data_IF_479418854742
#
_entry.id   IF_479418854742
#
_cell.length_a   1.000
_cell.length_b   1.000
_cell.length_c   1.000
_cell.angle_alpha   90.00
_cell.angle_beta   90.00
_cell.angle_gamma   90.00
#
_symmetry.space_group_name_H-M   'P 1'
#
loop_
_entity.id
_entity.type
_entity.pdbx_description
1 polymer ?
#
# COMPACT_ATOMS: atom_id res chain seq x y z
N UNK A 1 -15.40 -12.50 0.05
CA UNK A 1 -15.95 -11.47 -1.10
C UNK A 1 -14.19 -12.06 -1.43
N UNK A 2 -14.25 -12.63 -3.30
CA UNK A 2 -12.98 -13.07 -3.68
C UNK A 2 -12.66 -11.76 -3.98
N UNK A 3 -11.31 -11.49 -4.30
CA UNK A 3 -10.33 -10.01 -4.93
C UNK A 3 -10.92 -10.00 -6.25
N UNK A 4 -11.13 -9.33 -6.63
CA UNK A 4 -11.46 -9.06 -8.13
C UNK A 4 -10.11 -8.79 -8.60
N UNK A 5 -9.47 -9.45 -9.71
CA UNK A 5 -8.52 -9.23 -10.85
C UNK A 5 -7.23 -8.71 -9.85
N UNK A 6 -7.08 -10.24 -9.03
CA UNK A 6 -6.15 -10.50 -8.27
C UNK A 6 -5.64 -11.90 -7.96
N UNK A 7 -5.62 -12.68 -9.21
CA UNK A 7 -5.68 -13.71 -9.35
C UNK A 7 -4.00 -14.08 -8.88
N UNK A 8 -2.98 -13.62 -9.74
CA UNK A 8 -1.52 -13.72 -9.56
C UNK A 8 -1.58 -12.97 -8.32
N UNK A 9 -1.96 -12.05 -7.40
CA UNK A 9 -1.36 -12.12 -5.97
C UNK A 9 -1.86 -13.28 -5.01
N UNK A 10 -2.70 -13.44 -5.40
CA UNK A 10 -3.42 -14.80 -4.37
C UNK A 10 -2.26 -15.89 -4.64
N UNK A 11 -2.29 -16.52 -5.98
CA UNK A 11 -1.32 -17.57 -6.11
C UNK A 11 0.04 -16.90 -5.71
N UNK A 12 0.95 -15.76 -5.46
CA UNK A 12 2.26 -15.42 -4.98
C UNK A 12 2.01 -15.90 -3.19
N UNK A 13 0.42 -15.49 -2.68
CA UNK A 13 0.19 -15.65 -1.55
C UNK A 13 0.37 -17.54 -0.69
N UNK A 14 0.07 -17.93 -1.77
CA UNK A 14 0.11 -20.01 -1.62
C UNK A 14 1.36 -20.31 -2.06
N UNK A 15 2.11 -19.48 -2.84
CA UNK A 15 3.63 -19.94 -2.79
C UNK A 15 4.37 -19.82 -1.86
N UNK A 16 4.35 -18.55 -0.77
CA UNK A 16 4.62 -17.81 0.37
C UNK A 16 4.27 -19.36 1.24
N UNK A 17 3.14 -19.59 1.22
CA UNK A 17 2.31 -20.43 2.16
C UNK A 17 3.56 -21.47 2.19
N UNK A 18 4.19 -22.12 1.26
CA UNK A 18 5.05 -23.13 0.99
C UNK A 18 6.36 -23.20 1.12
N UNK A 19 6.58 -22.02 0.92
CA UNK A 19 8.34 -21.61 1.19
C UNK A 19 8.32 -20.06 2.40
N UNK A 20 7.61 -19.98 3.12
CA UNK A 20 7.69 -19.35 3.83
C UNK A 20 8.29 -17.34 3.13
N UNK A 21 8.22 -16.43 3.71
CA UNK A 21 9.35 -15.40 3.42
C UNK A 21 10.85 -15.52 3.96
N UNK A 22 11.75 -15.51 3.48
CA UNK A 22 13.38 -15.68 3.78
C UNK A 22 13.27 -14.13 4.51
N UNK A 23 12.61 -12.88 3.98
CA UNK A 23 12.84 -11.72 4.98
C UNK A 23 11.49 -11.33 4.99
N UNK A 24 11.03 -10.11 5.43
CA UNK A 24 9.82 -9.56 5.57
C UNK A 24 9.28 -8.73 4.16
N UNK A 25 8.53 -9.46 3.43
CA UNK A 25 7.95 -8.45 2.44
C UNK A 25 7.23 -7.73 2.40
N UNK A 26 7.66 -6.06 2.18
CA UNK A 26 7.15 -4.92 1.74
C UNK A 26 6.22 -4.55 0.90
N UNK A 27 4.81 -4.97 0.62
CA UNK A 27 3.89 -4.34 -0.26
C UNK A 27 3.68 -2.86 -0.44
N UNK A 28 3.97 -2.30 -1.39
CA UNK A 28 4.16 -0.73 -1.61
C UNK A 28 2.98 -0.53 -2.73
N UNK A 29 2.81 0.50 -2.78
CA UNK A 29 1.99 1.23 -4.03
C UNK A 29 0.89 2.25 -3.98
N UNK A 30 0.07 2.76 -4.94
CA UNK A 30 -1.03 3.51 -4.67
C UNK A 30 -1.77 3.60 -3.64
N UNK A 31 -2.21 4.60 -3.26
CA UNK A 31 -2.90 4.84 -1.92
C UNK A 31 -4.31 4.56 -2.27
N UNK A 32 -5.03 3.36 -1.92
CA UNK A 32 -6.08 3.10 -2.66
C UNK A 32 -6.38 1.39 -3.46
N UNK A 33 -4.74 1.35 -3.91
CA UNK A 33 -5.04 0.45 -4.73
C UNK A 33 -5.53 -1.28 -4.40
N UNK A 34 -5.65 -1.35 -3.15
CA UNK A 34 -6.01 -2.39 -2.55
C UNK A 34 -5.18 -3.55 -1.46
N UNK A 35 -4.06 -3.03 -1.53
CA UNK A 35 -3.00 -3.94 -0.54
C UNK A 35 -3.60 -3.91 0.60
N UNK A 36 -4.43 -3.28 1.47
CA UNK A 36 -5.34 -3.33 2.90
C UNK A 36 -6.26 -5.29 2.23
N UNK A 37 -7.22 -5.11 1.40
CA UNK A 37 -8.00 -5.93 0.77
C UNK A 37 -7.19 -7.35 0.72
N UNK A 38 -6.04 -7.44 -0.20
CA UNK A 38 -5.11 -8.35 -0.62
C UNK A 38 -4.90 -9.17 0.71
N UNK A 39 -4.19 -8.26 2.05
CA UNK A 39 -3.24 -9.10 3.30
C UNK A 39 -4.77 -9.48 4.02
N UNK A 40 -6.08 -8.93 4.13
CA UNK A 40 -6.97 -9.64 4.72
C UNK A 40 -7.22 -10.97 4.14
N UNK A 41 -7.52 -11.26 2.56
CA UNK A 41 -7.86 -12.15 1.77
C UNK A 41 -6.52 -13.40 2.15
N UNK A 42 -5.03 -12.94 2.55
CA UNK A 42 -4.02 -13.70 2.48
C UNK A 42 -3.88 -14.44 3.80
N UNK A 43 -4.66 -12.93 4.82
CA UNK A 43 -5.00 -14.15 6.65
C UNK A 43 -5.71 -15.11 6.34
N UNK A 44 -7.35 -15.13 5.57
CA UNK A 44 -8.25 -15.93 5.29
C UNK A 44 -7.37 -17.32 4.45
N UNK A 45 -7.04 -17.14 3.52
CA UNK A 45 -6.13 -18.02 2.99
C UNK A 45 -5.15 -18.78 3.85
N UNK A 46 -4.06 -18.09 4.78
CA UNK A 46 -3.00 -18.59 4.98
C UNK A 46 -4.03 -19.65 6.87
N UNK A 47 -5.11 -18.76 6.93
CA UNK A 47 -5.15 -19.85 8.13
C UNK A 47 -6.30 -20.73 7.81
N UNK A 48 -6.81 -21.26 6.54
CA UNK A 48 -7.09 -22.07 5.62
C UNK A 48 -6.58 -23.07 5.60
N UNK A 49 -4.91 -22.84 5.35
CA UNK A 49 -3.99 -23.65 5.33
C UNK A 49 -3.40 -23.89 6.47
N UNK A 50 -3.87 -23.49 7.61
CA UNK A 50 -3.03 -23.74 9.03
C UNK A 50 -2.14 -23.11 9.59
N UNK A 51 -1.80 -21.89 9.28
CA UNK A 51 -1.16 -21.38 9.62
C UNK A 51 -1.62 -20.49 10.62
N UNK A 52 -1.54 -20.39 11.86
CA UNK A 52 -1.81 -19.58 13.18
C UNK A 52 -1.49 -17.49 12.34
N UNK A 53 -2.58 -16.98 12.53
CA UNK A 53 -2.35 -15.64 11.82
C UNK A 53 -3.00 -14.50 12.77
N UNK A 54 -1.47 -13.35 12.38
CA UNK A 54 -1.86 -12.18 13.08
C UNK A 54 -2.32 -10.97 12.12
N UNK A 55 -2.99 -10.53 11.69
CA UNK A 55 -3.70 -9.70 10.54
C UNK A 55 -3.41 -8.32 11.42
N UNK A 56 -3.03 -7.11 11.46
CA UNK A 56 -3.02 -5.72 12.14
C UNK A 56 -3.17 -5.09 11.37
N UNK A 57 -4.09 -4.07 11.40
CA UNK A 57 -4.65 -2.65 10.48
C UNK A 57 -3.93 -1.66 11.96
N UNK A 58 -2.53 -0.96 11.74
CA UNK A 58 -1.93 -0.10 12.48
C UNK A 58 -3.06 0.85 12.66
N UNK A 59 -3.49 1.99 11.63
CA UNK A 59 -3.71 3.55 11.58
C UNK A 59 -5.64 3.19 12.02
N UNK A 60 -5.88 2.18 11.47
CA UNK A 60 -7.83 1.60 12.38
C UNK A 60 -7.54 1.18 13.36
N UNK A 61 -6.53 0.64 14.10
CA UNK A 61 -6.54 -0.06 15.60
C UNK A 61 -7.44 -1.06 15.53
N UNK A 62 -7.27 -2.31 14.61
CA UNK A 62 -8.44 -2.88 14.39
C UNK A 62 -7.21 -4.64 13.65
N UNK A 63 -7.33 -5.46 14.08
CA UNK A 63 -6.66 -6.79 13.94
C UNK A 63 -7.94 -7.91 13.79
N UNK A 64 -7.51 -9.07 13.33
CA UNK A 64 -7.68 -10.12 13.09
C UNK A 64 -7.12 -11.10 13.42
N UNK A 65 -7.36 -12.35 13.87
CA UNK A 65 -6.75 -13.55 14.35
C UNK A 65 -7.17 -14.90 14.09
N UNK A 66 -6.63 -15.84 12.98
CA UNK A 66 -7.02 -17.16 13.15
C UNK A 66 -5.96 -18.02 13.69
N UNK A 67 -6.22 -18.23 14.91
CA UNK A 67 -5.13 -19.35 16.10
C UNK A 67 -6.20 -19.50 17.13
N UNK A 68 -6.16 -20.52 17.59
CA UNK A 68 -6.57 -21.15 18.76
C UNK A 68 -6.33 -20.63 20.12
N UNK A 69 -5.08 -19.74 20.17
CA UNK A 69 -4.90 -19.22 21.60
C UNK A 69 -5.59 -18.09 21.89
N UNK A 70 -6.40 -17.77 22.95
CA UNK A 70 -7.31 -17.00 23.04
C UNK A 70 -6.45 -16.03 23.89
N UNK A 71 -5.55 -15.83 24.44
CA UNK A 71 -4.33 -15.08 25.23
C UNK A 71 -4.48 -14.01 23.96
N UNK A 72 -4.06 -14.56 23.07
CA UNK A 72 -3.55 -13.60 21.76
C UNK A 72 -3.89 -12.91 21.34
N UNK A 73 -5.31 -13.20 21.65
CA UNK A 73 -6.24 -11.84 21.32
C UNK A 73 -6.78 -10.82 22.33
N UNK A 74 -6.88 -11.67 23.37
CA UNK A 74 -6.67 -10.62 24.86
C UNK A 74 -5.92 -9.68 24.92
N UNK A 75 -4.45 -9.94 24.70
CA UNK A 75 -3.42 -8.98 24.71
C UNK A 75 -3.58 -8.19 23.82
N UNK A 76 -4.04 -8.51 22.52
CA UNK A 76 -4.36 -8.04 20.79
C UNK A 76 -5.66 -6.57 21.71
N UNK A 77 -6.27 -7.16 22.41
CA UNK A 77 -7.04 -6.16 22.88
C UNK A 77 -7.18 -5.47 24.24
N UNK A 78 -6.84 -5.91 24.93
CA UNK A 78 -5.80 -5.01 25.80
C UNK A 78 -4.99 -3.87 25.24
N UNK A 79 -3.98 -3.84 24.74
CA UNK A 79 -3.38 -3.10 24.01
C UNK A 79 -4.34 -1.75 23.31
N UNK A 80 -4.95 -2.55 22.16
CA UNK A 80 -5.99 -1.38 21.55
C UNK A 80 -7.04 -0.65 22.65
N UNK A 81 -7.21 -1.31 23.60
CA UNK A 81 -7.80 -0.34 24.62
C UNK A 81 -7.13 0.77 25.32
N UNK A 82 -5.62 0.54 25.06
CA UNK A 82 -4.95 1.95 25.57
C UNK A 82 -5.10 3.00 24.77
N UNK A 83 -5.50 3.99 25.03
CA UNK A 83 -5.61 5.58 24.24
C UNK A 83 -4.94 6.16 24.11
N UNK A 84 -3.17 6.36 24.64
CA UNK A 84 -2.02 7.35 24.73
C UNK A 84 -1.74 6.97 23.34
N UNK A 85 -0.97 8.49 22.29
CA UNK A 85 -0.01 8.37 21.54
C UNK A 85 0.99 7.44 21.30
N UNK A 86 1.53 6.61 22.23
CA UNK A 86 2.59 5.76 22.47
C UNK A 86 1.69 4.38 21.61
N UNK A 87 0.52 3.80 21.59
CA UNK A 87 -0.49 2.29 21.22
C UNK A 87 0.13 2.27 20.42
N UNK A 88 0.72 2.51 18.75
CA UNK A 88 0.82 2.50 17.92
C UNK A 88 2.37 1.34 17.47
N UNK A 89 2.95 1.78 18.01
CA UNK A 89 4.48 1.51 18.26
C UNK A 89 4.50 0.07 19.12
N UNK A 90 3.69 0.29 20.70
CA UNK A 90 3.77 -0.60 21.31
C UNK A 90 2.63 -1.76 20.70
N UNK A 91 1.30 -1.84 19.84
CA UNK A 91 1.35 -2.16 19.32
C UNK A 91 1.45 -3.53 17.89
N UNK A 92 2.39 -2.56 17.35
CA UNK A 92 3.73 -2.94 16.64
C UNK A 92 4.49 -3.88 16.72
N UNK A 93 4.69 -3.42 18.03
CA UNK A 93 6.23 -4.57 18.90
C UNK A 93 5.38 -5.61 19.71
N UNK A 94 3.94 -5.21 20.53
CA UNK A 94 3.74 -6.42 21.05
C UNK A 94 3.01 -7.69 19.86
N UNK A 95 2.62 -7.20 18.55
CA UNK A 95 2.43 -8.16 17.17
C UNK A 95 3.84 -9.20 17.52
N UNK A 96 5.22 -8.66 17.34
CA UNK A 96 5.75 -9.19 17.17
C UNK A 96 6.61 -10.28 18.05
N UNK A 97 6.28 -9.27 19.47
CA UNK A 97 6.49 -10.81 20.31
C UNK A 97 5.55 -11.77 20.43
N UNK A 98 4.03 -11.51 20.46
CA UNK A 98 3.24 -12.50 20.07
C UNK A 98 3.65 -13.79 19.30
N UNK A 99 4.50 -13.05 18.14
CA UNK A 99 4.62 -14.36 17.18
C UNK A 99 6.06 -15.21 18.10
N UNK A 100 6.48 -14.68 18.54
CA UNK A 100 7.53 -14.79 19.91
C UNK A 100 6.97 -16.43 20.05
N UNK A 101 5.59 -15.95 20.92
CA UNK A 101 5.40 -16.45 21.63
C UNK A 101 4.31 -17.80 21.38
N UNK A 102 3.90 -17.46 20.27
CA UNK A 102 3.24 -18.99 19.18
C UNK A 102 4.26 -19.62 19.00
N UNK A 103 5.96 -19.39 18.82
CA UNK A 103 6.65 -20.05 18.38
C UNK A 103 7.17 -20.84 19.60
N UNK A 104 7.23 -20.55 20.63
CA UNK A 104 8.28 -20.55 21.88
C UNK A 104 7.10 -21.07 23.19
N UNK A 105 6.20 -20.94 23.34
CA UNK A 105 5.04 -21.00 24.39
C UNK A 105 4.27 -22.03 24.28
N UNK A 106 3.53 -21.72 23.10
CA UNK A 106 2.54 -22.72 22.16
C UNK A 106 3.22 -23.63 20.89
N UNK A 107 4.29 -23.52 20.64
CA UNK A 107 4.47 -24.68 19.80
C UNK A 107 4.28 -24.75 18.49
N UNK A 108 3.50 -23.21 17.90
CA UNK A 108 3.35 -23.08 16.93
C UNK A 108 4.45 -22.85 15.90
N UNK A 109 4.06 -23.94 14.43
CA UNK A 109 4.84 -23.81 13.62
C UNK A 109 5.04 -23.32 12.05
N UNK A 110 3.71 -23.19 12.27
CA UNK A 110 3.17 -22.43 10.74
C UNK A 110 2.30 -20.76 11.25
N UNK A 111 3.64 -19.67 11.23
CA UNK A 111 3.09 -18.05 11.59
C UNK A 111 3.00 -17.38 10.22
N UNK A 112 1.93 -16.46 10.01
CA UNK A 112 1.87 -15.73 9.41
C UNK A 112 1.44 -13.94 10.08
N UNK A 113 1.97 -13.63 9.36
CA UNK A 113 2.29 -11.70 10.68
C UNK A 113 2.42 -10.95 8.91
N UNK A 114 0.90 -10.68 9.23
CA UNK A 114 0.37 -9.44 8.54
C UNK A 114 -0.01 -8.15 9.16
N UNK A 115 0.77 -6.82 8.20
CA UNK A 115 0.68 -5.83 9.07
C UNK A 115 0.45 -4.72 8.05
N UNK A 116 -0.73 -4.18 8.22
CA UNK A 116 -1.28 -3.07 7.68
C UNK A 116 -1.20 -1.47 8.08
N UNK A 117 -0.28 -0.86 7.05
CA UNK A 117 0.00 0.83 7.03
C UNK A 117 0.74 0.83 8.05
N UNK A 118 2.01 -0.18 8.36
CA UNK A 118 3.01 0.15 9.60
C UNK A 118 3.89 1.57 9.21
N UNK A 119 4.06 2.14 8.20
CA UNK A 119 4.97 2.67 8.62
C UNK A 119 4.36 4.44 8.65
N UNK A 120 2.89 4.52 8.27
CA UNK A 120 2.66 5.68 8.63
C UNK A 120 2.27 5.50 10.31
N UNK A 121 1.66 4.26 10.41
CA UNK A 121 1.94 4.59 12.02
C UNK A 121 2.87 4.66 13.10
N UNK A 122 3.56 3.98 13.02
CA UNK A 122 4.91 3.91 13.64
C UNK A 122 6.07 4.98 13.15
N UNK A 123 5.78 6.07 12.51
CA UNK A 123 6.95 7.07 11.28
C UNK A 123 8.17 6.25 11.12
N UNK A 124 8.83 6.89 10.38
CA UNK A 124 10.20 6.71 9.32
C UNK A 124 10.98 6.03 10.27
N UNK A 125 11.07 6.78 11.44
CA UNK A 125 12.32 6.47 12.35
C UNK A 125 12.22 5.56 12.81
N UNK A 126 11.28 4.56 13.12
CA UNK A 126 10.75 3.42 14.14
C UNK A 126 10.81 1.96 12.92
N UNK A 127 10.53 2.32 11.33
CA UNK A 127 10.27 1.89 10.35
C UNK A 127 11.45 0.85 10.27
N UNK A 128 12.93 0.99 10.22
CA UNK A 128 13.74 0.28 10.31
C UNK A 128 14.12 -0.59 11.22
N UNK A 129 14.38 -0.66 12.68
CA UNK A 129 14.13 -1.13 13.72
C UNK A 129 13.37 -2.27 13.74
N UNK A 130 12.13 -1.65 13.43
CA UNK A 130 10.29 -2.51 13.22
C UNK A 130 10.92 -4.00 12.25
N UNK A 131 11.23 -3.32 11.05
CA UNK A 131 11.53 -4.38 10.23
C UNK A 131 12.63 -5.13 10.33
N UNK A 132 13.44 -5.05 11.06
CA UNK A 132 14.90 -5.65 11.66
C UNK A 132 14.38 -6.38 12.71
N UNK A 133 13.24 -6.18 13.19
CA UNK A 133 12.86 -7.19 14.59
C UNK A 133 12.19 -8.17 13.94
N UNK A 134 11.46 -7.60 12.90
CA UNK A 134 10.70 -9.13 11.81
C UNK A 134 11.61 -9.63 11.49
N UNK A 135 12.77 -9.58 10.74
CA UNK A 135 14.05 -9.95 10.12
C UNK A 135 14.50 -11.06 11.29
N UNK A 136 14.76 -10.80 12.38
CA UNK A 136 15.31 -11.36 13.41
C UNK A 136 14.57 -12.44 13.78
N UNK A 137 12.93 -12.22 13.93
CA UNK A 137 11.85 -13.00 14.49
C UNK A 137 12.41 -14.64 13.09
N UNK A 138 12.47 -13.89 11.83
CA UNK A 138 12.41 -15.29 10.85
C UNK A 138 14.03 -16.03 10.82
N UNK A 139 15.10 -15.18 11.41
CA UNK A 139 16.59 -15.62 11.21
C UNK A 139 16.94 -16.53 12.37
N UNK A 140 16.16 -16.38 13.76
CA UNK A 140 16.76 -16.33 14.84
C UNK A 140 15.54 -16.69 15.38
N UNK A 141 14.67 -17.21 15.21
CA UNK A 141 13.49 -17.69 16.17
C UNK A 141 13.66 -18.37 17.72
N UNK A 142 12.93 -18.44 18.48
CA UNK A 142 13.01 -18.78 19.86
C UNK A 142 13.11 -20.17 19.68
N UNK A 143 12.69 -20.87 18.79
CA UNK A 143 12.09 -22.27 19.11
C UNK A 143 12.19 -23.06 16.69
N UNK A 144 11.68 -24.21 16.95
CA UNK A 144 11.98 -24.75 15.40
C UNK A 144 10.51 -24.28 14.53
N UNK A 145 10.45 -24.02 13.57
CA UNK A 145 9.15 -23.79 12.91
C UNK A 145 9.15 -24.71 11.64
N UNK A 146 8.25 -24.23 11.11
CA UNK A 146 7.98 -25.25 9.78
C UNK A 146 7.80 -24.21 8.73
N UNK A 147 6.91 -22.87 8.58
CA UNK A 147 7.28 -21.78 7.94
C UNK A 147 6.40 -20.19 8.39
N UNK A 148 7.11 -19.21 8.27
CA UNK A 148 6.91 -17.96 8.52
C UNK A 148 6.55 -17.01 7.35
N UNK A 149 6.00 -16.76 7.24
CA UNK A 149 5.32 -15.78 6.08
C UNK A 149 4.56 -14.08 6.83
N UNK A 150 5.73 -13.50 6.55
CA UNK A 150 5.50 -12.37 6.89
C UNK A 150 5.45 -10.80 5.84
N UNK A 151 4.55 -10.52 6.09
CA UNK A 151 3.94 -9.40 4.95
C UNK A 151 3.76 -7.97 5.41
N UNK A 152 3.90 -6.73 4.93
CA UNK A 152 4.02 -5.75 5.92
C UNK A 152 3.64 -4.93 4.33
N UNK A 153 1.77 -3.90 4.32
CA UNK A 153 1.64 -2.98 3.79
C UNK A 153 2.17 -1.67 4.03
N UNK A 154 1.74 -0.90 3.08
CA UNK A 154 1.91 0.41 3.09
C UNK A 154 1.74 1.32 1.55
N UNK A 155 1.47 2.70 2.06
CA UNK A 155 1.04 3.80 1.09
C UNK A 155 1.98 5.02 0.90
N UNK A 156 2.56 4.68 2.27
CA UNK A 156 3.59 5.94 2.39
C UNK A 156 4.89 5.84 1.64
N UNK A 157 5.33 6.75 0.44
CA UNK A 157 6.35 6.53 -0.27
C UNK A 157 7.61 6.99 -0.20
N UNK A 158 7.91 7.87 1.46
CA UNK A 158 9.44 7.74 1.60
C UNK A 158 9.61 6.96 2.20
N UNK A 159 8.94 5.76 3.06
CA UNK A 159 9.94 4.85 3.96
C UNK A 159 10.82 3.98 3.13
N UNK A 160 10.54 3.99 2.00
CA UNK A 160 10.96 2.40 1.09
C UNK A 160 11.87 2.78 1.10
N UNK A 161 12.78 4.34 0.93
CA UNK A 161 14.26 4.25 0.39
C UNK A 161 14.92 4.22 1.73
N UNK A 162 14.45 4.19 3.08
CA UNK A 162 15.36 4.14 4.01
C UNK A 162 14.86 2.54 4.12
N UNK A 163 14.42 1.62 4.19
CA UNK A 163 14.25 0.12 4.00
C UNK A 163 14.93 -0.43 3.16
N UNK A 164 15.05 0.16 1.68
CA UNK A 164 15.71 -0.24 0.84
C UNK A 164 16.86 -0.52 0.99
N UNK A 165 17.34 0.68 1.21
CA UNK A 165 19.01 0.53 1.61
C UNK A 165 19.72 -0.46 2.24
N UNK A 166 18.96 -1.43 2.93
CA UNK A 166 19.14 -2.18 3.85
C UNK A 166 18.82 -3.54 2.89
N UNK A 167 19.27 -4.56 3.28
CA UNK A 167 18.75 -6.30 2.73
C UNK A 167 17.83 -7.12 3.51
N UNK A 168 17.09 -5.86 4.48
CA UNK A 168 16.26 -6.64 5.94
C UNK A 168 14.88 -7.09 5.36
N UNK A 169 14.77 -7.03 4.10
CA UNK A 169 13.21 -6.56 3.77
C UNK A 169 13.02 -7.11 1.73
N UNK A 170 12.26 -7.63 1.26
CA UNK A 170 12.22 -7.49 -0.02
C UNK A 170 10.69 -7.06 -0.22
N UNK A 171 11.56 -5.27 -0.75
CA UNK A 171 10.62 -4.50 -1.28
C UNK A 171 9.61 -4.73 -2.89
N UNK A 172 8.56 -4.89 -2.68
CA UNK A 172 7.54 -5.40 -4.01
C UNK A 172 6.37 -4.73 -3.99
N UNK A 173 6.48 -3.71 -5.58
CA UNK A 173 5.40 -2.77 -5.47
C UNK A 173 3.82 -3.65 -5.90
N UNK A 174 2.66 -3.50 -5.53
CA UNK A 174 1.78 -3.18 -5.90
C UNK A 174 0.91 -2.55 -6.24
N UNK A 175 0.49 -2.61 -8.03
CA UNK A 175 -0.27 -1.42 -8.79
C UNK A 175 -1.84 -1.78 -8.66
N UNK A 176 -2.64 -0.35 -9.15
CA UNK A 176 -4.03 -0.67 -9.14
C UNK A 176 -4.37 -1.53 -10.22
N UNK A 177 -5.81 -2.48 -10.11
CA UNK A 177 -6.33 -3.05 -11.29
C UNK A 177 -6.07 -2.88 -12.61
N UNK A 178 -5.79 -3.87 -13.22
CA UNK A 178 -5.76 -3.82 -14.64
C UNK A 178 -7.28 -3.28 -15.40
N UNK A 179 -7.35 -2.80 -16.92
CA UNK A 179 -8.56 -2.50 -17.57
C UNK A 179 -9.69 -3.52 -17.26
N UNK A 180 -9.16 -4.83 -17.25
CA UNK A 180 -9.71 -6.12 -16.94
C UNK A 180 -10.83 -6.26 -15.82
N UNK A 181 -9.88 -6.28 -15.13
CA UNK A 181 -10.33 -6.23 -13.24
C UNK A 181 -11.47 -4.96 -12.83
N UNK A 182 -10.94 -3.95 -13.40
CA UNK A 182 -11.55 -3.10 -13.43
C UNK A 182 -12.75 -2.68 -14.11
N UNK A 183 -13.19 -3.36 -14.89
CA UNK A 183 -14.29 -3.63 -15.61
C UNK A 183 -15.37 -4.46 -15.16
N UNK A 184 -14.77 -5.73 -14.66
CA UNK A 184 -15.49 -6.21 -13.42
C UNK A 184 -16.07 -5.66 -12.20
N UNK A 185 -15.41 -4.85 -11.53
CA UNK A 185 -16.04 -4.31 -10.78
C UNK A 185 -16.71 -3.18 -11.21
N UNK A 186 -16.47 -2.87 -11.74
CA UNK A 186 -17.15 -1.37 -12.62
C UNK A 186 -18.47 -2.07 -12.74
N UNK A 187 -18.91 -3.43 -13.52
CA UNK A 187 -20.51 -4.07 -13.74
C UNK A 187 -20.92 -4.58 -12.19
N UNK A 188 -20.46 -4.70 -11.60
CA UNK A 188 -20.88 -4.98 -9.85
C UNK A 188 -21.44 -3.90 -9.32
N UNK A 189 -21.07 -2.24 -9.51
CA UNK A 189 -21.85 -1.21 -9.18
C UNK A 189 -23.14 -0.99 -9.31
N UNK A 190 -24.62 -1.00 -8.98
CA UNK A 190 -25.29 -0.96 -9.49
C UNK A 190 -25.72 1.00 -9.56
N UNK A 191 -27.17 1.21 -10.08
CA UNK A 191 -27.04 2.63 -10.15
C UNK A 191 -26.40 3.03 -11.88
N UNK A 192 -26.92 4.79 -11.77
CA UNK A 192 -26.47 5.05 -13.09
C UNK A 192 -25.19 5.85 -12.68
N UNK A 193 -24.17 5.05 -14.09
CA UNK A 193 -22.78 5.17 -13.51
C UNK A 193 -21.96 5.93 -15.14
N UNK A 194 -20.96 6.88 -14.95
CA UNK A 194 -20.89 7.36 -16.12
C UNK A 194 -20.21 6.13 -17.19
N UNK A 195 -19.76 6.90 -18.05
CA UNK A 195 -19.24 5.22 -19.42
C UNK A 195 -18.09 4.53 -19.06
N UNK A 196 -17.60 3.54 -19.16
CA UNK A 196 -16.53 2.80 -18.51
C UNK A 196 -15.41 3.34 -18.55
N UNK A 197 -14.89 3.63 -20.00
CA UNK A 197 -13.67 4.56 -20.38
C UNK A 197 -13.60 5.89 -19.44
N UNK A 198 -14.87 6.79 -19.05
CA UNK A 198 -14.76 7.87 -18.60
C UNK A 198 -14.21 7.63 -17.14
N UNK A 199 -14.94 6.67 -16.52
CA UNK A 199 -14.50 5.83 -15.13
C UNK A 199 -12.87 5.89 -15.21
N UNK A 200 -12.60 4.86 -16.26
CA UNK A 200 -11.35 4.50 -16.12
C UNK A 200 -10.21 5.35 -16.54
N UNK A 201 -10.48 6.53 -16.99
CA UNK A 201 -9.59 8.01 -17.32
C UNK A 201 -9.79 8.61 -16.01
N UNK A 202 -10.68 8.80 -15.29
CA UNK A 202 -10.20 9.56 -14.00
C UNK A 202 -9.59 8.34 -12.74
N UNK A 203 -10.05 7.34 -12.69
CA UNK A 203 -9.52 6.07 -11.83
C UNK A 203 -8.28 5.12 -11.76
N UNK A 204 -7.98 5.45 -13.33
CA UNK A 204 -6.92 4.32 -14.01
C UNK A 204 -7.06 2.84 -12.90
N UNK A 205 -7.30 2.53 -13.09
CA UNK A 205 -8.08 0.98 -12.39
C UNK A 205 -7.89 1.56 -10.63
N UNK A 206 -7.79 2.16 -9.92
CA UNK A 206 -8.02 2.76 -8.55
C UNK A 206 -9.31 2.45 -8.32
N UNK A 207 -9.43 1.01 -7.01
CA UNK A 207 -11.20 0.42 -6.64
C UNK A 207 -11.36 1.74 -6.03
N UNK A 208 -10.03 2.27 -4.92
CA UNK A 208 -10.86 3.33 -3.71
C UNK A 208 -11.36 4.75 -4.58
N UNK A 209 -10.32 5.06 -5.68
CA UNK A 209 -10.96 6.62 -6.41
C UNK A 209 -12.32 6.46 -6.74
N UNK A 210 -12.15 5.02 -7.14
CA UNK A 210 -13.47 5.07 -8.53
C UNK A 210 -14.98 4.54 -7.13
N UNK A 211 -14.60 4.00 -5.99
CA UNK A 211 -15.85 4.26 -4.58
C UNK A 211 -15.97 5.11 -4.03
N UNK A 212 -15.13 6.69 -4.18
CA UNK A 212 -14.95 8.24 -3.64
C UNK A 212 -15.86 8.62 -4.84
N UNK A 213 -15.90 8.57 -5.86
CA UNK A 213 -15.94 9.01 -6.91
C UNK A 213 -17.89 8.74 -7.18
N UNK A 214 -18.01 7.41 -6.77
CA UNK A 214 -19.51 6.74 -6.55
C UNK A 214 -20.48 7.54 -5.70
N UNK A 215 -19.69 8.07 -4.27
CA UNK A 215 -20.21 8.20 -3.31
C UNK A 215 -20.11 9.98 -3.57
N UNK A 216 -19.90 10.74 -4.25
CA UNK A 216 -19.96 12.04 -4.97
C UNK A 216 -20.94 12.09 -6.37
N UNK A 217 -21.86 11.30 -6.63
CA UNK A 217 -22.01 10.86 -7.77
C UNK A 217 -21.49 11.52 -9.12
N UNK A 218 -20.27 11.13 -8.82
CA UNK A 218 -20.02 10.86 -10.14
C UNK A 218 -19.18 12.14 -10.17
N UNK A 219 -19.23 13.42 -9.07
CA UNK A 219 -18.88 14.41 -10.04
C UNK A 219 -17.69 14.60 -9.71
N UNK A 220 -16.72 14.71 -10.50
CA UNK A 220 -14.96 15.47 -10.91
C UNK A 220 -14.98 16.19 -10.68
N UNK A 221 -15.78 17.52 -10.49
CA UNK A 221 -15.43 18.75 -9.86
C UNK A 221 -14.88 18.79 -8.36
N UNK A 222 -16.43 18.25 -7.56
CA UNK A 222 -16.38 17.95 -6.37
C UNK A 222 -14.89 17.36 -5.69
N UNK A 223 -14.78 15.75 -6.83
CA UNK A 223 -13.51 15.14 -6.30
C UNK A 223 -12.08 16.25 -6.46
N UNK A 224 -11.49 16.93 -7.46
CA UNK A 224 -11.04 17.87 -7.65
C UNK A 224 -10.39 18.90 -6.65
N UNK A 225 -11.61 19.30 -6.00
CA UNK A 225 -11.83 20.33 -5.27
C UNK A 225 -11.48 20.18 -3.74
N UNK A 226 -11.59 18.71 -3.58
CA UNK A 226 -11.36 18.24 -2.33
C UNK A 226 -9.93 17.39 -2.23
N UNK A 227 -9.72 17.19 -3.28
CA UNK A 227 -7.98 16.67 -3.46
C UNK A 227 -7.01 17.54 -3.56
N UNK A 228 -7.49 18.52 -3.85
CA UNK A 228 -6.69 19.89 -4.06
C UNK A 228 -6.65 20.40 -2.09
N UNK A 229 -7.72 20.52 -1.77
CA UNK A 229 -7.58 20.97 -0.20
C UNK A 229 -6.96 19.70 0.73
N UNK A 230 -7.31 18.30 1.18
CA UNK A 230 -6.50 17.34 1.64
C UNK A 230 -5.18 17.16 0.91
N UNK A 231 -4.33 17.20 -0.92
CA UNK A 231 -3.32 17.14 -0.34
C UNK A 231 -2.38 18.50 -0.16
N UNK A 232 -2.71 19.65 0.37
CA UNK A 232 -2.30 21.01 0.58
C UNK A 232 -1.92 21.64 -0.65
N UNK A 233 -2.48 21.68 -1.53
CA UNK A 233 -1.68 22.31 -3.38
C UNK A 233 -2.37 23.93 -2.96
N UNK A 234 -0.98 24.19 -2.17
CA UNK A 234 -1.00 25.83 -1.79
C UNK A 234 -0.93 26.86 -2.93
N UNK A 235 -1.56 28.12 -3.15
CA UNK A 235 -0.93 28.77 -4.08
C UNK A 235 0.73 28.94 -4.52
N UNK A 236 1.07 28.98 -3.05
CA UNK A 236 2.66 29.25 -2.84
C UNK A 236 3.52 28.03 -3.21
N UNK A 237 2.82 26.52 -3.28
CA UNK A 237 3.51 25.31 -3.66
C UNK A 237 3.09 25.48 -5.04
N UNK A 238 2.27 25.55 -5.77
CA UNK A 238 2.20 25.75 -6.98
C UNK A 238 2.77 26.77 -8.06
N UNK A 239 3.02 28.18 -7.25
CA UNK A 239 3.36 28.92 -8.17
C UNK A 239 5.25 28.70 -7.99
N UNK A 240 5.82 28.03 -6.93
CA UNK A 240 7.11 27.44 -6.41
C UNK A 240 7.77 26.60 -7.80
N UNK A 241 6.75 25.75 -7.96
CA UNK A 241 6.92 24.59 -8.99
C UNK A 241 6.31 24.35 -10.52
N UNK A 242 5.59 25.80 -10.79
CA UNK A 242 4.86 26.27 -11.68
C UNK A 242 5.44 25.15 -13.22
N UNK A 243 6.97 25.18 -13.15
CA UNK A 243 7.44 25.11 -14.42
C UNK A 243 7.48 23.44 -14.66
N UNK A 244 7.70 23.17 -13.65
CA UNK A 244 8.13 21.30 -13.51
C UNK A 244 6.75 20.74 -13.60
N UNK A 245 5.94 21.13 -12.68
CA UNK A 245 4.24 20.58 -12.45
C UNK A 245 3.54 20.59 -14.31
N UNK A 246 3.98 21.75 -14.94
CA UNK A 246 3.33 21.54 -16.50
C UNK A 246 3.76 20.71 -16.68
N UNK A 247 5.51 20.53 -16.78
CA UNK A 247 5.80 19.47 -17.69
C UNK A 247 5.35 18.06 -17.35
N UNK A 248 5.39 17.74 -16.02
CA UNK A 248 5.01 16.70 -15.50
C UNK A 248 3.61 16.29 -15.72
N UNK A 249 2.34 16.92 -15.64
CA UNK A 249 1.01 16.71 -16.11
C UNK A 249 0.95 16.45 -17.65
N UNK A 250 2.19 16.76 -18.50
CA UNK A 250 2.52 16.26 -19.66
C UNK A 250 2.87 14.89 -20.01
N UNK A 251 3.65 14.68 -19.40
CA UNK A 251 4.28 13.22 -18.90
C UNK A 251 5.60 13.40 -17.74
N UNK A 252 5.02 12.70 -16.97
CA UNK A 252 5.53 12.33 -15.78
C UNK A 252 6.90 11.96 -15.44
N UNK A 253 7.34 11.59 -16.47
CA UNK A 253 9.09 11.01 -16.69
C UNK A 253 9.51 12.33 -16.24
N UNK A 254 9.20 13.97 -17.14
CA UNK A 254 10.27 14.68 -16.98
C UNK A 254 10.28 15.10 -15.80
N UNK A 255 9.79 14.00 -14.34
CA UNK A 255 10.37 14.43 -13.29
C UNK A 255 11.62 13.79 -12.98
N UNK A 256 11.93 12.42 -13.76
CA UNK A 256 12.77 11.73 -13.65
C UNK A 256 14.45 12.41 -14.51
N UNK A 257 14.24 13.58 -14.86
CA UNK A 257 15.18 14.51 -15.08
C UNK A 257 16.37 14.85 -13.86
N UNK A 258 17.96 14.61 -14.20
CA UNK A 258 18.61 15.19 -13.19
C UNK A 258 18.97 16.52 -12.54
N UNK A 259 17.97 17.61 -13.59
CA UNK A 259 17.76 18.63 -13.03
C UNK A 259 16.48 18.73 -12.19
N UNK A 260 15.54 17.87 -12.28
CA UNK A 260 15.07 17.94 -11.21
C UNK A 260 14.63 18.05 -9.94
N UNK A 261 14.60 19.41 -9.16
CA UNK A 261 14.84 19.83 -7.91
C UNK A 261 14.47 18.06 -6.88
N UNK A 262 14.85 17.84 -6.22
CA UNK A 262 14.56 16.64 -5.01
C UNK A 262 13.81 17.14 -4.32
N UNK A 263 13.80 18.61 -3.59
CA UNK A 263 12.78 18.80 -2.77
C UNK A 263 11.24 18.54 -3.56
N UNK A 264 11.32 18.89 -4.88
CA UNK A 264 9.95 18.38 -5.74
C UNK A 264 9.33 17.13 -5.85
N UNK A 265 10.65 16.59 -5.72
CA UNK A 265 10.09 14.78 -6.04
C UNK A 265 9.44 14.55 -4.25
N UNK A 266 10.65 14.83 -3.38
CA UNK A 266 9.57 14.89 -1.95
C UNK A 266 8.81 15.11 -1.45
N UNK A 267 8.35 16.48 -2.39
CA UNK A 267 6.89 17.04 -2.00
C UNK A 267 5.82 16.30 -2.43
N UNK A 268 6.00 16.10 -3.34
CA UNK A 268 4.95 15.08 -4.62
C UNK A 268 4.89 13.95 -4.02
N UNK A 269 5.78 13.30 -3.40
CA UNK A 269 5.98 11.81 -2.56
C UNK A 269 5.12 11.63 -1.42
N UNK A 270 5.53 13.12 -0.15
CA UNK A 270 5.06 12.83 1.02
C UNK A 270 3.41 13.45 0.73
N UNK A 271 3.08 13.81 -0.08
CA UNK A 271 1.50 14.25 -0.63
C UNK A 271 0.81 12.92 -0.87
N UNK A 272 1.38 11.85 -1.71
CA UNK A 272 1.23 10.92 -1.85
C UNK A 272 0.72 11.00 -3.38
N UNK A 273 1.02 12.30 -4.24
CA UNK A 273 0.74 12.47 -5.57
C UNK A 273 1.38 11.61 -6.69
N UNK A 274 2.74 11.10 -6.78
CA UNK A 274 3.39 10.33 -7.47
C UNK A 274 3.80 9.18 -6.67
N UNK A 275 4.46 7.75 -8.14
CA UNK A 275 4.90 6.57 -7.40
C UNK A 275 6.04 6.99 -8.32
N UNK A 276 7.02 7.46 -7.59
CA UNK A 276 8.57 7.50 -8.18
C UNK A 276 9.39 6.95 -8.45
N UNK A 277 10.17 6.57 -9.09
CA UNK A 277 11.00 5.11 -9.35
C UNK A 277 10.07 3.83 -9.47
N UNK A 278 9.74 3.50 -10.60
CA UNK A 278 8.81 2.67 -10.52
C UNK A 278 10.10 1.63 -11.11
N UNK A 279 9.57 0.65 -10.67
CA UNK A 279 10.23 -0.66 -11.09
C UNK A 279 10.33 -1.50 -12.47
N UNK A 280 11.20 -1.95 -13.00
CA UNK A 280 11.03 -2.75 -14.36
C UNK A 280 9.55 -3.51 -13.96
N UNK A 281 9.11 -3.87 -15.16
CA UNK A 281 8.10 -4.43 -15.55
C UNK A 281 7.88 -5.73 -15.52
N UNK A 282 8.87 -6.50 -15.19
CA UNK A 282 9.25 -8.03 -14.85
C UNK A 282 8.08 -8.12 -13.58
N UNK A 283 7.26 -9.33 -14.26
CA UNK A 283 5.78 -9.46 -13.19
C UNK A 283 6.36 -10.23 -11.81
N UNK A 284 7.87 -10.87 -12.05
CA UNK A 284 8.25 -11.28 -10.69
C UNK A 284 8.69 -10.26 -9.84
N UNK A 285 8.68 -9.08 -10.12
CA UNK A 285 9.03 -7.60 -8.87
C UNK A 285 8.60 -7.16 -8.60
N UNK A 286 7.16 -7.59 -8.64
CA UNK A 286 5.91 -7.06 -8.34
C UNK A 286 4.70 -7.62 -7.92
N UNK A 287 3.94 -7.52 -6.91
CA UNK A 287 3.35 -8.09 -5.81
C UNK A 287 1.80 -8.30 -7.17
N UNK A 288 1.36 -8.90 -7.56
CA UNK A 288 0.20 -8.74 -8.40
C UNK A 288 0.65 -8.89 -10.13
N UNK A 289 0.00 -8.00 -10.90
CA UNK A 289 -0.14 -7.25 -12.42
C UNK A 289 0.46 -6.15 -12.00
N UNK A 290 1.82 -5.90 -12.89
CA UNK A 290 2.72 -4.44 -13.09
C UNK A 290 1.93 -3.60 -14.23
N UNK A 291 1.85 -2.05 -14.05
CA UNK A 291 1.23 -1.17 -14.48
C UNK A 291 1.88 -1.55 -16.49
N UNK A 292 1.10 -0.90 -16.91
CA UNK A 292 1.42 -0.71 -18.30
C UNK A 292 3.32 -0.08 -18.53
N UNK A 293 4.21 -0.63 -19.47
CA UNK A 293 5.17 0.08 -19.63
C UNK A 293 4.82 2.07 -19.57
N UNK A 294 4.51 2.70 -20.16
CA UNK A 294 4.16 3.87 -19.99
C UNK A 294 2.54 4.08 -20.70
N UNK A 295 1.89 4.82 -20.35
CA UNK A 295 0.39 5.02 -20.57
C UNK A 295 0.22 6.44 -20.20
N UNK A 296 0.50 7.87 -21.00
CA UNK A 296 0.47 8.91 -20.65
C UNK A 296 -0.78 9.20 -21.09
N UNK A 297 -2.10 8.57 -21.38
CA UNK A 297 -3.36 8.56 -21.17
C UNK A 297 -4.01 8.57 -19.58
N UNK A 298 -3.75 7.78 -18.98
CA UNK A 298 -3.71 7.65 -17.75
C UNK A 298 -2.33 8.05 -16.64
N UNK A 299 -1.44 8.48 -17.06
CA UNK A 299 -0.72 9.29 -16.84
C UNK A 299 0.68 8.30 -15.95
N UNK A 300 0.90 6.91 -16.35
CA UNK A 300 1.73 6.40 -16.28
C UNK A 300 2.94 6.78 -17.51
N UNK A 301 4.06 7.25 -16.83
CA UNK A 301 5.46 6.90 -17.26
C UNK A 301 6.47 6.04 -17.17
N UNK A 302 7.21 5.41 -17.60
CA UNK A 302 8.99 3.89 -17.56
C UNK A 302 8.89 4.74 -16.34
N UNK A 303 9.41 5.95 -15.35
CA UNK A 303 10.07 5.55 -13.86
C UNK A 303 8.87 6.86 -13.36
N UNK A 304 8.27 7.45 -13.40
CA UNK A 304 7.16 7.79 -12.66
C UNK A 304 6.00 7.61 -13.12
N UNK A 305 5.06 7.79 -12.19
CA UNK A 305 3.55 7.79 -12.33
C UNK A 305 2.99 8.54 -11.42
N UNK A 306 1.84 9.04 -11.90
CA UNK A 306 0.53 9.80 -10.96
C UNK A 306 0.06 8.40 -9.86
N UNK A 307 -0.40 8.92 -8.90
CA UNK A 307 -0.68 7.89 -8.18
C UNK A 307 -2.04 6.87 -9.20
N UNK A 308 -3.20 7.90 -9.75
CA UNK A 308 -4.02 8.28 -10.69
C UNK A 308 -4.37 8.84 -11.47
N UNK A 309 -5.17 9.07 -12.51
CA UNK A 309 -5.19 10.00 -13.16
C UNK A 309 -5.66 11.14 -12.63
N UNK A 310 -6.56 11.07 -11.62
CA UNK A 310 -7.64 11.85 -10.46
C UNK A 310 -6.26 13.48 -10.49
N UNK A 311 -5.10 12.70 -9.73
CA UNK A 311 -4.04 13.01 -9.08
C UNK A 311 -3.09 14.10 -10.10
N UNK A 312 -3.17 13.84 -11.14
CA UNK A 312 -2.70 14.61 -12.38
C UNK A 312 -4.05 15.33 -12.50
N UNK A 313 -5.05 15.37 -12.56
CA UNK A 313 -6.11 16.12 -13.14
C UNK A 313 -5.79 17.30 -12.14
N UNK A 314 -5.81 16.75 -10.91
CA UNK A 314 -5.95 17.96 -9.49
C UNK A 314 -5.07 18.58 -10.00
N UNK A 315 -3.23 18.50 -10.17
CA UNK A 315 -2.49 19.40 -10.36
C UNK A 315 -2.61 20.29 -11.93
N UNK A 316 -3.00 19.68 -12.55
CA UNK A 316 -3.45 20.21 -13.67
C UNK A 316 -4.49 22.10 -13.22
N UNK A 317 -5.40 21.03 -12.62
CA UNK A 317 -6.45 22.52 -12.25
C UNK A 317 -6.08 23.14 -10.91
N UNK A 318 -5.16 23.19 -9.95
CA UNK A 318 -4.85 23.86 -9.39
C UNK A 318 -3.72 24.77 -10.16
N UNK A 319 -2.84 24.54 -11.42
CA UNK A 319 -2.32 25.32 -11.92
C UNK A 319 -2.98 26.36 -12.70
N UNK A 320 -4.36 25.98 -13.09
CA UNK A 320 -5.50 26.97 -13.92
C UNK A 320 -6.01 27.91 -12.77
N UNK A 321 -6.25 27.53 -11.48
CA UNK A 321 -6.79 28.52 -10.87
C UNK A 321 -5.70 29.44 -9.86
N UNK A 322 -4.26 29.27 -9.64
CA UNK A 322 -3.74 29.76 -9.58
C UNK A 322 -2.59 30.68 -10.26
N UNK A 323 -2.92 31.48 -11.26
CA UNK A 323 -1.94 31.61 -12.47
C UNK A 323 -1.99 33.35 -11.68
#
# INVERSE_FOLDING_TARGET
>A
LSLLDRDRGIKQIYELSEKGTRVPVVVYGPEGCGKSALLKQAGEILGELGFDVLYIDLLRRDFTTHTDIREVTEKLSEVLAETTSITLLKLANTTVSLARDLIRKWRKRRIALLVDEVFQAIGIESAEAYVKSLLNLIEYPPESYENIVVILATSEGLSRWKIGRHRWAWLMPMWNMSKSGFTELYEKIPGNKPLLEDAWRFTGGNPFTFSQLHRINWSTNIAVKTLIAEKNLTPTFINKWRKWLKEAVADPDTLWDPNTPEELINELTSRNLIVYFLRDRDPELWIDTPPPERDLEIGIGKHVAWQTPLHREVIKKALEIYK
#
